data_IF_058986816612
#
_entry.id   IF_058986816612
#
_cell.length_a   1.000
_cell.length_b   1.000
_cell.length_c   1.000
_cell.angle_alpha   90.00
_cell.angle_beta   90.00
_cell.angle_gamma   90.00
#
_symmetry.space_group_name_H-M   'P 1'
#
loop_
_entity.id
_entity.type
_entity.pdbx_description
1 polymer ?
#
# COMPACT_ATOMS: atom_id res chain seq x y z
N UNK A 1 2.93 -19.03 0.27
CA UNK A 1 2.09 -19.41 -0.37
C UNK A 1 2.72 -21.41 -0.11
N UNK A 2 4.15 -21.48 -0.30
CA UNK A 2 4.59 -23.08 0.32
C UNK A 2 3.92 -23.47 1.45
N UNK A 3 3.28 -22.65 2.44
CA UNK A 3 2.71 -23.04 3.79
C UNK A 3 1.20 -23.27 4.08
N UNK A 4 0.62 -22.31 2.62
CA UNK A 4 -0.54 -22.52 3.02
C UNK A 4 -1.32 -22.53 1.66
N UNK A 5 -1.85 -23.37 1.16
CA UNK A 5 -2.56 -24.09 -0.66
C UNK A 5 -3.95 -23.16 -0.53
N UNK A 6 -3.77 -22.11 -0.11
CA UNK A 6 -5.33 -21.19 -0.31
C UNK A 6 -4.74 -20.37 -1.00
N UNK A 7 -3.17 -19.71 -1.00
CA UNK A 7 -2.98 -18.79 -1.27
C UNK A 7 -2.56 -18.62 -3.05
N UNK A 8 -3.55 -17.97 -3.57
CA UNK A 8 -3.16 -18.32 -5.37
C UNK A 8 -3.18 -16.83 -5.83
N UNK A 9 -2.48 -16.39 -6.72
CA UNK A 9 -2.27 -15.30 -7.44
C UNK A 9 -2.71 -15.23 -8.91
N UNK A 10 -3.25 -13.91 -9.23
CA UNK A 10 -4.36 -13.35 -9.99
C UNK A 10 -3.26 -11.85 -10.62
N UNK A 11 -3.54 -11.61 -12.28
CA UNK A 11 -2.52 -10.68 -12.88
C UNK A 11 -3.35 -10.51 -13.93
N UNK A 12 -3.49 -8.91 -14.63
CA UNK A 12 -4.03 -8.82 -15.85
C UNK A 12 -2.76 -8.64 -17.00
N UNK A 13 -1.92 -9.62 -17.57
CA UNK A 13 -1.73 -9.46 -18.43
C UNK A 13 0.02 -8.76 -17.62
N UNK A 14 0.10 -8.40 -16.70
CA UNK A 14 1.29 -7.96 -15.85
C UNK A 14 2.67 -9.06 -15.28
N UNK A 15 2.35 -10.41 -15.30
CA UNK A 15 3.25 -11.21 -14.48
C UNK A 15 4.66 -10.81 -14.31
N UNK A 16 5.19 -10.57 -15.29
CA UNK A 16 6.65 -9.84 -15.40
C UNK A 16 6.61 -8.38 -14.25
N UNK A 17 6.09 -7.92 -14.86
CA UNK A 17 6.12 -6.17 -14.08
C UNK A 17 5.84 -6.40 -12.60
N UNK A 18 4.66 -7.43 -12.91
CA UNK A 18 4.57 -7.32 -11.08
C UNK A 18 5.30 -8.53 -10.28
N UNK A 19 6.49 -9.10 -10.54
CA UNK A 19 7.07 -9.96 -10.15
C UNK A 19 6.90 -11.25 -9.79
N UNK A 20 5.12 -11.73 -10.52
CA UNK A 20 4.51 -13.08 -10.29
C UNK A 20 5.40 -14.26 -11.33
N UNK A 21 5.93 -13.95 -11.86
CA UNK A 21 6.84 -14.98 -12.64
C UNK A 21 7.74 -15.84 -11.33
N UNK A 22 8.04 -15.25 -10.45
CA UNK A 22 8.65 -16.08 -9.24
C UNK A 22 7.48 -17.11 -8.29
N UNK A 23 6.19 -16.42 -8.26
CA UNK A 23 5.24 -17.47 -8.19
C UNK A 23 4.58 -18.27 -9.23
N UNK A 24 4.48 -17.98 -10.01
CA UNK A 24 4.40 -18.74 -11.56
C UNK A 24 5.18 -20.17 -11.12
N UNK A 25 6.50 -20.06 -11.00
CA UNK A 25 7.48 -20.71 -11.32
C UNK A 25 7.28 -22.09 -10.56
N UNK A 26 6.82 -21.83 -9.07
CA UNK A 26 6.53 -22.37 -7.71
C UNK A 26 5.08 -23.15 -7.75
N UNK A 27 4.54 -22.07 -8.27
CA UNK A 27 2.56 -22.59 -7.88
C UNK A 27 1.89 -22.42 -9.24
N UNK A 28 2.42 -22.82 -9.89
CA UNK A 28 2.09 -23.07 -11.27
C UNK A 28 0.17 -22.86 -11.19
N UNK A 29 -0.46 -24.02 -10.54
CA UNK A 29 -1.43 -24.42 -10.66
C UNK A 29 -2.51 -23.58 -9.59
N UNK A 30 -2.10 -22.41 -9.22
CA UNK A 30 -2.80 -21.49 -7.80
C UNK A 30 -2.19 -19.95 -8.59
N UNK A 31 -2.03 -20.27 -10.14
CA UNK A 31 -1.40 -18.86 -10.88
C UNK A 31 -2.07 -18.41 -11.88
N UNK A 32 -3.02 -17.93 -12.01
CA UNK A 32 -4.12 -17.10 -13.16
C UNK A 32 -3.64 -16.02 -13.23
N UNK A 33 -3.57 -15.67 -14.89
CA UNK A 33 -3.33 -14.59 -15.86
C UNK A 33 -4.24 -14.07 -16.97
N UNK A 34 -5.63 -13.15 -16.54
CA UNK A 34 -6.55 -13.36 -17.14
C UNK A 34 -6.49 -12.41 -18.22
N UNK A 35 -5.51 -12.02 -18.72
CA UNK A 35 -5.21 -11.34 -20.12
C UNK A 35 -5.40 -9.88 -19.37
N UNK A 36 -5.64 -8.69 -20.31
CA UNK A 36 -6.02 -7.09 -19.94
C UNK A 36 -7.66 -7.41 -19.43
N UNK A 37 -8.01 -7.71 -18.91
CA UNK A 37 -8.88 -7.56 -17.85
C UNK A 37 -9.58 -7.41 -16.44
N UNK A 38 -8.99 -6.68 -16.14
CA UNK A 38 -8.84 -6.20 -14.81
C UNK A 38 -9.89 -6.38 -14.20
N UNK A 39 -11.15 -6.24 -14.42
CA UNK A 39 -13.00 -6.40 -13.72
C UNK A 39 -12.58 -7.88 -13.50
N UNK A 40 -12.57 -8.50 -14.60
CA UNK A 40 -12.30 -10.22 -14.52
C UNK A 40 -11.63 -10.42 -13.43
N UNK A 41 -10.38 -9.98 -13.18
CA UNK A 41 -9.28 -10.37 -12.13
C UNK A 41 -10.01 -10.42 -10.47
N UNK A 42 -10.57 -9.14 -10.58
CA UNK A 42 -11.54 -8.92 -9.43
C UNK A 42 -12.47 -9.85 -9.28
N UNK A 43 -13.47 -10.20 -10.15
CA UNK A 43 -14.29 -10.60 -9.88
C UNK A 43 -14.00 -12.36 -9.80
N UNK A 44 -13.15 -12.74 -10.43
CA UNK A 44 -12.54 -13.90 -10.50
C UNK A 44 -12.34 -13.83 -8.89
N UNK A 45 -11.32 -13.23 -8.56
CA UNK A 45 -10.87 -12.77 -7.20
C UNK A 45 -11.42 -13.35 -5.61
N UNK A 46 -13.08 -12.45 -6.00
CA UNK A 46 -14.11 -12.82 -5.70
C UNK A 46 -14.51 -14.24 -5.03
N UNK A 47 -14.57 -14.60 -6.35
CA UNK A 47 -15.33 -15.91 -6.18
C UNK A 47 -14.64 -16.86 -5.53
N UNK A 48 -13.16 -16.71 -5.94
CA UNK A 48 -12.42 -17.93 -5.20
C UNK A 48 -12.38 -17.77 -3.17
N UNK A 49 -12.29 -16.33 -3.11
CA UNK A 49 -12.92 -15.89 -1.88
C UNK A 49 -13.79 -16.31 -0.95
N UNK A 50 -14.61 -16.39 -1.96
CA UNK A 50 -15.92 -16.97 -1.30
C UNK A 50 -15.99 -18.34 -0.93
N UNK A 51 -15.13 -18.75 -1.68
CA UNK A 51 -14.76 -20.55 -1.61
C UNK A 51 -13.98 -20.71 -0.53
N UNK A 52 -13.62 -20.15 0.32
CA UNK A 52 -12.29 -19.98 0.87
C UNK A 52 -10.70 -19.95 0.51
N UNK A 53 -10.20 -20.09 -0.56
CA UNK A 53 -8.99 -18.89 -0.96
C UNK A 53 -8.71 -17.85 -0.59
N UNK A 54 -7.57 -17.79 -0.51
CA UNK A 54 -6.92 -16.40 -0.60
C UNK A 54 -6.01 -15.99 -1.38
N UNK A 55 -6.66 -15.06 -2.29
CA UNK A 55 -6.51 -14.31 -3.74
C UNK A 55 -5.96 -13.34 -3.14
N UNK A 56 -4.33 -13.40 -4.37
CA UNK A 56 -3.75 -11.76 -4.18
C UNK A 56 -3.96 -11.21 -5.30
N UNK A 57 -4.83 -10.54 -5.78
CA UNK A 57 -4.69 -9.85 -7.03
C UNK A 57 -3.63 -8.21 -7.11
N UNK A 58 -2.59 -8.81 -8.17
CA UNK A 58 -1.56 -8.05 -8.53
C UNK A 58 -1.49 -7.11 -9.67
N UNK A 59 -1.89 -5.62 -9.70
CA UNK A 59 -2.06 -5.28 -10.69
C UNK A 59 -1.59 -3.82 -10.48
N UNK A 60 -1.10 -3.20 -11.67
CA UNK A 60 -1.13 -2.07 -11.11
C UNK A 60 -1.79 -0.55 -10.85
N UNK A 61 -1.42 0.38 -9.92
CA UNK A 61 -2.17 1.15 -9.22
C UNK A 61 -3.23 2.05 -10.83
N UNK A 62 -2.99 2.50 -11.53
CA UNK A 62 -3.57 3.13 -13.06
C UNK A 62 -4.51 1.99 -13.15
N UNK A 63 -4.25 0.57 -13.80
CA UNK A 63 -4.99 -0.20 -14.29
C UNK A 63 -6.09 -0.82 -13.38
N UNK A 64 -5.69 -0.83 -12.37
CA UNK A 64 -6.85 -0.90 -11.12
C UNK A 64 -8.18 -0.05 -11.12
N UNK A 65 -8.15 0.66 -11.57
CA UNK A 65 -9.08 1.68 -11.83
C UNK A 65 -10.30 0.91 -12.85
N UNK A 66 -10.07 0.22 -13.89
CA UNK A 66 -11.29 -0.37 -14.60
C UNK A 66 -11.91 -1.59 -13.55
N UNK A 67 -11.06 -1.86 -12.88
CA UNK A 67 -12.12 -2.78 -11.84
C UNK A 67 -12.41 -2.50 -10.63
N UNK A 68 -12.63 -0.90 -10.55
CA UNK A 68 -13.31 -0.45 -9.24
C UNK A 68 -14.95 -1.02 -9.06
N UNK A 69 -15.93 -0.90 -10.10
CA UNK A 69 -17.14 -1.29 -9.87
C UNK A 69 -17.53 -2.63 -9.28
N UNK A 70 -16.11 -3.83 -9.29
CA UNK A 70 -16.07 -5.28 -8.74
C UNK A 70 -15.13 -5.07 -7.91
N UNK A 71 -14.50 -4.42 -7.40
CA UNK A 71 -13.96 -4.18 -6.02
C UNK A 71 -15.36 -3.79 -5.19
N UNK A 72 -16.27 -3.04 -5.58
CA UNK A 72 -17.18 -2.45 -4.53
C UNK A 72 -18.22 -3.51 -4.16
N UNK A 73 -19.07 -4.14 -5.47
CA UNK A 73 -20.09 -4.81 -5.24
C UNK A 73 -19.53 -6.13 -5.25
N UNK A 74 -18.23 -7.06 -6.10
CA UNK A 74 -18.01 -8.23 -5.63
C UNK A 74 -17.08 -8.61 -4.76
N UNK A 75 -16.40 -7.68 -3.68
CA UNK A 75 -15.00 -7.62 -2.96
C UNK A 75 -15.45 -6.63 -1.73
N UNK A 76 -16.19 -5.69 -1.98
CA UNK A 76 -16.08 -4.60 -0.34
C UNK A 76 -17.64 -5.10 0.11
N UNK A 77 -18.89 -5.19 -0.56
CA UNK A 77 -19.81 -5.35 -0.08
C UNK A 77 -20.09 -6.54 0.68
N UNK A 78 -19.39 -7.72 0.10
CA UNK A 78 -19.22 -9.27 0.69
C UNK A 78 -18.26 -9.06 1.73
N UNK A 79 -17.36 -8.00 1.79
CA UNK A 79 -16.04 -8.71 2.72
C UNK A 79 -15.23 -9.52 2.17
N UNK A 80 -15.12 -10.05 1.36
CA UNK A 80 -14.19 -11.32 1.12
C UNK A 80 -13.11 -10.76 1.36
N UNK A 81 -12.30 -12.10 1.51
CA UNK A 81 -10.61 -11.70 1.93
C UNK A 81 -9.84 -11.74 0.80
N UNK A 82 -10.19 -11.16 0.10
CA UNK A 82 -9.15 -10.34 -1.07
C UNK A 82 -7.80 -9.15 -0.55
N UNK A 83 -6.93 -9.71 -1.35
CA UNK A 83 -5.42 -8.62 -1.27
C UNK A 83 -5.32 -8.19 -2.23
N UNK A 84 -5.58 -6.93 -2.51
CA UNK A 84 -4.80 -6.42 -3.65
C UNK A 84 -3.87 -5.90 -3.51
N UNK A 85 -2.26 -6.26 -3.93
CA UNK A 85 -1.18 -5.87 -4.32
C UNK A 85 -0.91 -4.69 -5.56
N UNK A 86 -0.92 -3.94 -4.65
CA UNK A 86 -1.19 -2.38 -5.96
C UNK A 86 0.26 -1.88 -6.13
N UNK A 87 1.03 -2.66 -7.64
CA UNK A 87 2.06 -1.83 -7.76
C UNK A 87 2.34 -0.45 -8.71
N UNK A 88 3.07 0.23 -8.74
CA UNK A 88 3.21 1.26 -9.07
C UNK A 88 2.29 2.13 -8.31
N UNK A 89 2.27 2.60 -7.12
CA UNK A 89 1.64 3.19 -6.27
C UNK A 89 1.89 4.65 -6.05
N UNK A 90 1.64 5.58 -6.63
CA UNK A 90 2.22 7.05 -6.75
C UNK A 90 3.05 7.71 -7.45
N UNK A 91 3.67 8.34 -7.87
CA UNK A 91 4.58 9.14 -9.12
C UNK A 91 5.44 7.97 -9.84
N UNK A 92 5.01 7.68 -11.06
CA UNK A 92 5.99 6.70 -11.80
C UNK A 92 6.95 7.17 -12.86
N UNK A 93 8.08 7.48 -12.77
CA UNK A 93 8.97 8.39 -13.42
C UNK A 93 9.00 7.04 -14.53
N UNK A 94 9.05 7.34 -15.99
CA UNK A 94 9.54 6.57 -16.66
C UNK A 94 8.82 5.82 -17.59
N UNK A 95 7.10 5.60 -16.68
CA UNK A 95 6.42 4.47 -17.65
C UNK A 95 5.37 5.64 -18.24
N UNK A 96 5.44 7.07 -17.91
CA UNK A 96 4.70 8.14 -18.94
C UNK A 96 3.59 8.73 -17.90
N UNK A 97 2.36 9.54 -18.97
CA UNK A 97 1.19 9.64 -18.43
C UNK A 97 0.35 8.69 -17.91
N UNK A 98 0.11 7.53 -18.62
CA UNK A 98 -0.85 6.83 -18.34
C UNK A 98 -0.98 5.59 -17.22
N UNK A 99 0.27 5.93 -16.53
CA UNK A 99 1.05 4.60 -15.30
C UNK A 99 1.31 5.31 -14.49
N UNK A 100 0.58 6.79 -14.25
CA UNK A 100 0.95 7.32 -12.49
C UNK A 100 -0.22 6.48 -11.84
N UNK A 101 0.38 6.37 -10.33
CA UNK A 101 -0.93 5.87 -9.47
C UNK A 101 -1.50 6.19 -8.37
N UNK A 102 -2.18 7.52 -8.79
CA UNK A 102 -2.16 8.72 -8.01
C UNK A 102 -3.77 8.19 -7.57
N UNK A 103 -4.10 7.96 -8.02
CA UNK A 103 -6.02 7.66 -7.36
C UNK A 103 -6.07 6.28 -6.45
N UNK A 104 -5.54 5.17 -6.38
CA UNK A 104 -5.55 4.17 -5.73
C UNK A 104 -6.08 4.34 -4.36
N UNK A 105 -5.57 4.95 -2.97
CA UNK A 105 -5.71 5.17 -1.99
C UNK A 105 -6.83 6.33 -1.96
N UNK A 106 -6.94 6.99 -2.92
CA UNK A 106 -8.83 7.68 -2.65
C UNK A 106 -9.76 6.66 -2.65
N UNK A 107 -9.69 5.94 -3.75
CA UNK A 107 -10.96 4.83 -4.18
C UNK A 107 -11.12 4.25 -3.16
N UNK A 108 -10.31 3.64 -2.76
CA UNK A 108 -9.94 2.33 -1.48
C UNK A 108 -10.73 2.84 -0.56
N UNK A 109 -9.94 3.96 0.44
CA UNK A 109 -10.24 5.15 1.41
C UNK A 109 -11.96 5.36 1.48
N UNK A 110 -12.71 5.26 0.47
CA UNK A 110 -14.40 5.38 0.01
C UNK A 110 -15.01 4.25 0.65
N UNK A 111 -13.85 2.92 0.75
CA UNK A 111 -14.95 1.60 0.97
C UNK A 111 -14.06 1.26 2.49
N UNK A 112 -15.77 1.19 2.90
CA UNK A 112 -15.83 1.17 4.36
C UNK A 112 -14.89 -0.20 5.09
N UNK A 113 -14.82 -1.34 4.72
CA UNK A 113 -14.73 -2.44 5.11
C UNK A 113 -13.27 -2.55 4.45
N UNK A 114 -12.21 -1.88 3.79
CA UNK A 114 -11.16 -2.46 3.19
C UNK A 114 -10.12 -1.58 4.36
N UNK A 115 -8.95 -2.09 4.27
CA UNK A 115 -7.40 -1.60 4.92
C UNK A 115 -6.19 -1.27 3.86
N UNK A 116 -6.00 -0.48 4.04
CA UNK A 116 -5.04 0.23 2.99
C UNK A 116 -3.48 0.25 3.57
N UNK A 117 -2.60 -0.08 3.30
CA UNK A 117 -1.12 -0.60 3.77
C UNK A 117 -0.15 0.11 2.53
N UNK A 118 0.71 0.88 3.24
CA UNK A 118 1.74 1.31 2.48
C UNK A 118 2.76 1.70 3.12
N UNK A 119 3.95 0.63 2.82
CA UNK A 119 4.97 0.16 3.45
C UNK A 119 6.29 1.23 2.72
N UNK A 120 7.29 1.52 3.31
CA UNK A 120 7.94 2.76 2.95
C UNK A 120 9.44 1.99 2.71
N UNK A 121 9.40 0.44 2.99
CA UNK A 121 10.73 -0.43 2.61
C UNK A 121 10.36 -2.03 2.34
N UNK A 122 11.51 -2.58 2.47
CA UNK A 122 11.19 -3.86 1.72
C UNK A 122 11.12 -4.79 3.21
N UNK A 123 11.85 -4.46 4.11
CA UNK A 123 11.80 -5.21 5.43
C UNK A 123 9.71 -4.69 5.74
N UNK A 124 9.48 -3.62 5.57
CA UNK A 124 7.85 -3.49 6.25
C UNK A 124 7.11 -4.10 4.82
N UNK A 125 7.37 -4.26 3.71
CA UNK A 125 6.70 -4.73 2.75
C UNK A 125 6.17 -6.44 3.03
N UNK A 126 7.36 -6.83 3.13
CA UNK A 126 7.48 -8.53 3.63
C UNK A 126 6.68 -8.70 4.85
N UNK A 127 6.87 -7.62 5.73
CA UNK A 127 6.17 -8.14 7.35
C UNK A 127 4.77 -7.92 6.93
N UNK A 128 4.33 -6.81 6.32
CA UNK A 128 2.72 -6.39 6.52
C UNK A 128 2.15 -7.83 5.03
N UNK A 129 2.85 -7.78 3.78
CA UNK A 129 2.59 -8.95 3.27
C UNK A 129 1.89 -10.32 3.59
N UNK A 130 3.12 -10.88 4.50
CA UNK A 130 2.93 -11.99 4.99
C UNK A 130 1.23 -11.70 6.50
N UNK A 131 1.63 -10.89 7.07
CA UNK A 131 0.46 -11.02 7.90
C UNK A 131 -1.07 -10.29 7.36
N UNK A 132 -0.96 -8.97 6.53
CA UNK A 132 -2.47 -8.98 5.55
C UNK A 132 -2.51 -10.62 4.82
N UNK A 133 -2.03 -11.56 4.39
CA UNK A 133 -2.50 -12.66 4.00
C UNK A 133 -3.03 -13.91 4.86
N UNK A 134 -2.99 -13.90 6.20
CA UNK A 134 -3.22 -14.68 7.18
C UNK A 134 -4.97 -13.31 7.56
N UNK A 135 -5.08 -12.35 7.44
CA UNK A 135 -6.43 -11.59 8.09
C UNK A 135 -7.41 -11.87 7.00
N UNK A 136 -8.49 -11.60 8.01
CA UNK A 136 -10.10 -11.34 6.83
C UNK A 136 -10.54 -10.23 6.38
N UNK A 137 -11.14 -9.72 5.55
CA UNK A 137 -11.62 -8.88 4.49
C UNK A 137 -10.85 -8.16 3.86
N UNK A 138 -11.42 -7.50 2.81
CA UNK A 138 -10.80 -6.68 1.89
C UNK A 138 -9.67 -5.89 2.16
N UNK A 139 -8.13 -5.76 1.25
CA UNK A 139 -7.12 -5.10 1.76
C UNK A 139 -6.31 -4.44 0.35
N UNK A 140 -5.75 -3.56 0.62
CA UNK A 140 -4.86 -2.75 -0.66
C UNK A 140 -3.68 -2.84 0.46
N UNK A 141 -1.96 -3.53 -0.21
CA UNK A 141 -0.98 -3.18 0.08
C UNK A 141 0.21 -2.55 -1.23
N UNK A 142 0.04 -0.99 -1.43
CA UNK A 142 0.27 -0.13 -2.20
C UNK A 142 1.85 0.12 -2.48
N UNK A 143 2.75 -0.05 -2.97
CA UNK A 143 4.15 -0.16 -3.24
C UNK A 143 4.63 0.55 -4.49
N UNK A 144 5.11 1.22 -4.63
CA UNK A 144 6.21 2.03 -6.03
C UNK A 144 6.90 0.99 -7.27
N UNK A 145 6.96 1.94 -8.05
CA UNK A 145 7.89 0.64 -8.76
C UNK A 145 9.31 1.32 -8.68
N UNK A 146 10.21 0.44 -8.58
CA UNK A 146 11.89 0.82 -8.83
C UNK A 146 12.12 -0.20 -7.29
N UNK A 147 13.74 -0.19 -7.21
CA UNK A 147 14.39 -0.49 -6.77
C UNK A 147 14.45 0.51 -4.89
N UNK A 148 14.27 -0.37 -3.84
CA UNK A 148 14.62 0.31 -2.38
C UNK A 148 15.64 1.48 -2.39
N UNK A 149 15.17 2.74 -1.97
CA UNK A 149 16.09 3.33 -1.83
C UNK A 149 16.92 3.22 -0.58
N UNK A 150 18.13 3.59 -0.44
CA UNK A 150 19.11 3.39 0.18
C UNK A 150 18.72 3.78 1.70
N UNK A 151 18.21 5.16 1.89
CA UNK A 151 17.75 5.89 2.96
C UNK A 151 16.68 5.01 3.84
N UNK A 152 15.46 4.89 2.86
CA UNK A 152 14.01 4.34 3.79
C UNK A 152 14.42 2.75 3.78
N UNK A 153 15.83 1.86 3.45
CA UNK A 153 16.20 0.80 3.66
C UNK A 153 16.88 0.62 5.41
N UNK A 154 17.41 2.25 5.91
CA UNK A 154 18.31 2.34 7.07
C UNK A 154 17.28 2.73 7.74
N UNK A 155 16.08 2.81 7.52
CA UNK A 155 14.85 3.00 8.44
C UNK A 155 14.58 2.20 9.40
N UNK A 156 14.47 1.86 10.25
CA UNK A 156 14.26 1.14 12.09
C UNK A 156 12.43 1.23 11.94
N UNK A 157 11.93 0.64 11.12
CA UNK A 157 10.43 0.55 10.92
C UNK A 157 9.83 -0.56 11.95
N UNK A 158 9.20 0.01 13.02
CA UNK A 158 8.60 -1.03 13.87
C UNK A 158 7.63 -2.33 13.39
N UNK A 159 7.21 -2.24 12.20
CA UNK A 159 6.07 -3.06 11.67
C UNK A 159 5.24 -2.48 12.09
N UNK A 160 4.55 -1.69 13.06
CA UNK A 160 3.59 -1.00 13.75
C UNK A 160 2.52 -0.27 12.64
N UNK A 161 1.54 0.48 12.68
CA UNK A 161 0.52 1.12 11.48
C UNK A 161 0.93 2.25 11.50
N UNK A 162 1.86 3.01 12.36
CA UNK A 162 2.61 3.99 12.45
C UNK A 162 4.05 4.37 13.04
N UNK A 163 5.01 5.03 12.32
CA UNK A 163 6.16 5.65 13.45
C UNK A 163 6.52 7.27 13.56
N UNK A 164 6.70 7.46 14.59
CA UNK A 164 7.10 8.81 14.74
C UNK A 164 8.68 9.24 14.99
N UNK A 165 9.18 9.90 13.75
CA UNK A 165 10.35 10.57 14.09
C UNK A 165 10.33 12.10 14.55
N UNK A 166 10.81 11.88 15.81
CA UNK A 166 11.37 13.36 16.95
C UNK A 166 12.01 14.21 16.29
N UNK A 167 11.94 15.35 16.21
CA UNK A 167 12.66 16.43 16.44
C UNK A 167 13.91 16.44 17.53
N UNK A 168 14.65 17.35 17.49
CA UNK A 168 15.72 17.32 18.70
C UNK A 168 15.33 18.22 20.15
N UNK A 169 14.37 18.83 19.92
CA UNK A 169 13.70 20.09 20.59
C UNK A 169 11.93 19.78 20.21
N UNK A 170 11.06 20.66 21.17
CA UNK A 170 10.20 21.10 21.48
C UNK A 170 9.46 21.01 19.58
N UNK A 171 8.44 20.13 18.97
CA UNK A 171 8.41 20.74 17.58
C UNK A 171 6.68 21.33 17.93
N UNK A 172 6.76 22.33 16.91
CA UNK A 172 5.11 23.43 16.65
C UNK A 172 4.44 22.73 15.72
N UNK A 173 5.40 21.62 14.84
CA UNK A 173 4.64 21.13 13.56
C UNK A 173 5.04 19.66 13.60
N UNK A 174 3.66 19.05 13.17
CA UNK A 174 3.78 17.50 12.76
C UNK A 174 3.77 17.67 10.94
N UNK A 175 4.65 16.55 10.22
CA UNK A 175 4.80 16.61 8.50
C UNK A 175 4.15 14.89 8.68
N UNK A 176 3.13 14.57 8.33
CA UNK A 176 2.46 13.44 7.96
C UNK A 176 2.28 12.73 6.53
N UNK A 177 3.12 11.55 6.37
CA UNK A 177 3.67 11.07 5.48
C UNK A 177 2.98 10.11 5.36
N UNK A 178 3.38 9.01 3.83
CA UNK A 178 3.45 7.35 3.89
C UNK A 178 4.23 7.03 2.56
N UNK A 179 4.76 5.56 2.70
CA UNK A 179 5.44 4.97 1.57
C UNK A 179 6.91 5.62 1.56
N UNK A 180 7.27 5.51 0.32
CA UNK A 180 8.40 6.08 -0.24
C UNK A 180 8.15 7.74 0.09
N UNK A 181 7.39 8.68 0.40
CA UNK A 181 7.69 9.85 0.89
C UNK A 181 8.25 10.34 1.80
N UNK A 182 8.21 8.79 2.77
CA UNK A 182 9.11 9.29 3.78
C UNK A 182 10.10 10.06 3.97
N UNK A 183 11.44 9.56 2.67
CA UNK A 183 12.89 9.64 2.76
C UNK A 183 12.55 11.58 2.56
N UNK A 184 11.63 11.88 1.79
CA UNK A 184 11.40 13.55 1.36
C UNK A 184 10.96 14.41 2.31
N UNK A 185 9.85 13.51 3.33
CA UNK A 185 9.52 14.26 4.19
C UNK A 185 10.53 14.46 5.63
N UNK A 186 11.44 13.16 5.88
CA UNK A 186 12.68 13.52 7.07
C UNK A 186 13.67 14.09 6.25
N UNK A 187 13.74 14.39 5.06
CA UNK A 187 15.10 15.26 4.86
C UNK A 187 14.20 16.78 4.70
N UNK A 188 12.82 17.03 4.57
CA UNK A 188 12.12 18.15 5.02
C UNK A 188 12.76 18.77 6.30
N UNK A 189 12.45 18.07 7.18
CA UNK A 189 12.55 18.13 8.34
C UNK A 189 14.07 18.27 9.14
N UNK A 190 14.95 17.50 8.38
CA UNK A 190 16.30 18.20 8.64
C UNK A 190 16.96 19.63 8.47
N UNK A 191 15.98 19.80 6.73
CA UNK A 191 16.40 20.94 6.23
C UNK A 191 16.02 22.66 7.28
N UNK A 192 14.21 22.44 7.72
CA UNK A 192 13.50 22.74 8.70
C UNK A 192 14.61 23.18 9.86
N UNK A 193 15.43 22.19 10.75
CA UNK A 193 15.74 22.01 11.85
C UNK A 193 16.69 23.39 12.02
N UNK A 194 17.55 23.35 10.58
CA UNK A 194 18.54 24.03 10.21
C UNK A 194 18.42 25.84 10.60
N UNK A 195 17.17 25.62 9.81
CA UNK A 195 16.81 27.17 10.06
C UNK A 195 15.80 27.19 11.52
N UNK A 196 16.08 26.73 12.42
CA UNK A 196 15.45 26.85 13.98
C UNK A 196 14.27 26.30 14.12
N UNK A 197 13.79 25.45 12.92
CA UNK A 197 12.43 24.93 13.03
C UNK A 197 12.19 23.26 13.28
N UNK A 198 11.63 23.07 14.45
CA UNK A 198 11.35 21.63 14.89
C UNK A 198 10.06 21.18 14.44
N UNK A 199 9.82 19.99 13.58
CA UNK A 199 8.72 19.24 12.42
C UNK A 199 9.38 17.94 12.98
N UNK A 200 8.45 17.32 13.82
CA UNK A 200 8.37 15.89 13.67
C UNK A 200 7.62 15.33 12.93
N UNK A 201 7.97 13.97 12.24
CA UNK A 201 7.46 13.49 11.09
C UNK A 201 6.96 12.29 11.47
N UNK A 202 5.19 11.74 11.44
CA UNK A 202 4.54 10.84 11.26
C UNK A 202 4.42 10.00 10.17
N UNK A 203 5.23 9.01 10.18
CA UNK A 203 5.53 7.83 9.12
C UNK A 203 4.12 7.17 9.06
N UNK A 204 2.78 6.94 8.44
CA UNK A 204 2.07 6.13 8.45
C UNK A 204 2.41 4.73 7.77
N UNK A 205 2.13 3.64 7.95
CA UNK A 205 2.40 2.05 7.40
C UNK A 205 0.51 1.68 6.84
N UNK A 206 -0.48 1.76 8.08
CA UNK A 206 -1.62 2.02 7.86
C UNK A 206 -2.19 3.65 7.11
N UNK A 207 -2.63 4.09 6.08
CA UNK A 207 -3.27 4.56 6.02
C UNK A 207 -4.95 4.95 5.90
N UNK A 208 -5.52 3.55 5.89
CA UNK A 208 -6.95 3.60 6.29
C UNK A 208 -7.06 2.06 6.75
N UNK A 209 -7.79 2.13 7.71
CA UNK A 209 -8.49 3.25 8.70
C UNK A 209 -7.43 3.75 9.15
N UNK A 210 -7.38 5.19 9.43
CA UNK A 210 -6.42 5.65 10.42
C UNK A 210 -6.14 5.00 11.65
N UNK A 211 -5.03 4.61 12.27
CA UNK A 211 -4.57 4.09 13.41
C UNK A 211 -5.31 5.32 14.50
N UNK A 212 -5.72 4.13 15.44
CA UNK A 212 -6.58 4.38 16.48
C UNK A 212 -5.52 5.37 17.50
N UNK A 213 -5.72 6.89 17.83
CA UNK A 213 -4.70 7.62 18.93
C UNK A 213 -3.83 8.37 18.18
N UNK A 214 -3.91 8.47 16.66
CA UNK A 214 -3.21 9.13 15.36
C UNK A 214 -3.72 10.38 15.91
N UNK A 215 -5.33 11.17 15.74
CA UNK A 215 -5.75 12.11 15.67
C UNK A 215 -5.59 12.91 17.08
N UNK A 216 -5.17 12.02 18.26
CA UNK A 216 -4.85 12.70 19.58
C UNK A 216 -3.28 13.34 19.55
N UNK A 217 -2.77 12.09 18.87
CA UNK A 217 -1.37 12.45 18.92
C UNK A 217 -0.77 13.36 18.21
N UNK A 218 -1.42 13.67 17.33
CA UNK A 218 -1.55 15.44 16.58
C UNK A 218 -2.05 16.21 16.60
N UNK A 219 -2.97 15.97 17.81
CA UNK A 219 -4.24 17.34 18.12
C UNK A 219 -3.14 18.31 18.85
N UNK A 220 -1.96 18.33 19.73
CA UNK A 220 -0.93 19.16 20.27
C UNK A 220 -0.04 19.43 19.58
N UNK A 221 0.39 20.01 17.97
CA UNK A 221 1.06 20.57 17.34
C UNK A 221 -0.08 21.94 16.91
N UNK A 222 0.70 23.09 16.81
CA UNK A 222 0.21 23.93 16.03
C UNK A 222 0.05 23.99 14.50
N UNK A 223 0.82 23.43 13.51
CA UNK A 223 0.26 23.13 12.61
C UNK A 223 0.60 21.47 12.04
N UNK A 224 -0.19 20.73 11.16
CA UNK A 224 0.40 19.79 10.69
C UNK A 224 0.09 19.69 8.88
N UNK A 225 1.04 19.30 8.52
CA UNK A 225 0.96 19.50 7.16
C UNK A 225 0.92 18.06 6.24
N UNK A 226 0.48 17.41 5.39
CA UNK A 226 0.66 16.38 4.77
C UNK A 226 1.05 16.34 3.90
N UNK A 227 2.40 15.44 3.52
CA UNK A 227 2.76 14.93 2.60
C UNK A 227 2.84 13.59 1.72
N UNK A 228 2.35 13.51 0.34
CA UNK A 228 1.61 12.31 -0.42
C UNK A 228 1.97 12.65 -1.86
N UNK A 229 2.02 10.91 -2.24
CA UNK A 229 1.50 11.18 -4.18
C UNK A 229 0.59 10.61 -4.55
N UNK A 230 -0.70 11.18 -3.88
CA UNK A 230 -1.75 11.08 -3.86
C UNK A 230 -3.18 12.13 -4.44
N UNK A 231 -3.84 12.12 -4.53
CA UNK A 231 -5.15 13.32 -4.89
C UNK A 231 -6.61 12.68 -4.47
#
# INVERSE_FOLDING_TARGET
>A
AGQDERICAITAAMKYGTGLQYFYKQHKSRFFDVGMAEQHAVTFAAGLAANGMRPVVSIYSTFLQRGYDQIIHDVNLQRLSVLFAVDRAGLVPGDGETHQGIYDAAFFSELDSFQIVSPCNYAELAYWLERLLLEDGPRALRYPRGAEDEALAALDCSGLEYDVFRAEGPADAALVTYGAQAKEALAAAKLAAQQGVCVDVYKLTVIHPLPQGLCDALGGYRSILFAEEGV
#
